data_IF_755703665513
#
_entry.id   IF_755703665513
#
_cell.length_a   1.000
_cell.length_b   1.000
_cell.length_c   1.000
_cell.angle_alpha   90.00
_cell.angle_beta   90.00
_cell.angle_gamma   90.00
#
_symmetry.space_group_name_H-M   'P 1'
#
loop_
_entity.id
_entity.type
_entity.pdbx_description
1 polymer ?
#
# COMPACT_ATOMS: atom_id res chain seq x y z
N UNK A 1 -10.83 17.83 -4.29
CA UNK A 1 -11.18 17.20 -3.11
C UNK A 1 -10.14 16.99 -2.19
N UNK A 2 -8.69 16.77 -2.63
CA UNK A 2 -7.80 16.71 -1.45
C UNK A 2 -7.18 18.10 -1.37
N UNK A 3 -7.36 18.90 -2.40
CA UNK A 3 -6.72 20.76 -1.89
C UNK A 3 -7.84 21.49 -1.01
N UNK A 4 -9.01 20.62 -0.99
CA UNK A 4 -9.74 21.13 0.15
C UNK A 4 -9.85 20.71 0.85
N UNK A 5 -9.65 19.58 0.93
CA UNK A 5 -9.26 18.68 2.53
C UNK A 5 -8.33 19.52 3.43
N UNK A 6 -6.92 19.79 2.56
CA UNK A 6 -5.84 20.08 3.19
C UNK A 6 -6.28 21.48 3.65
N UNK A 7 -6.39 22.50 2.90
CA UNK A 7 -7.65 24.01 3.26
C UNK A 7 -8.19 24.02 4.29
N UNK A 8 -9.21 23.00 4.12
CA UNK A 8 -10.11 22.67 5.96
C UNK A 8 -8.87 22.61 6.87
N UNK A 9 -7.83 21.32 7.30
CA UNK A 9 -6.89 21.26 7.80
C UNK A 9 -6.27 22.42 8.17
N UNK A 10 -5.43 23.48 7.22
CA UNK A 10 -4.60 24.29 7.71
C UNK A 10 -5.60 25.62 8.56
N UNK A 11 -6.81 25.68 7.94
CA UNK A 11 -7.62 26.68 8.63
C UNK A 11 -8.31 26.00 9.89
N UNK A 12 -8.76 25.11 10.25
CA UNK A 12 -8.98 24.93 11.35
C UNK A 12 -7.97 24.69 12.60
N UNK A 13 -6.88 24.29 12.15
CA UNK A 13 -5.58 24.00 12.61
C UNK A 13 -5.22 25.48 13.05
N UNK A 14 -5.44 26.86 12.23
CA UNK A 14 -5.07 28.39 12.62
C UNK A 14 -6.15 28.77 13.17
N UNK A 15 -7.72 28.43 13.27
CA UNK A 15 -8.59 28.98 14.35
C UNK A 15 -8.39 27.89 15.67
N UNK A 16 -7.97 27.23 15.58
CA UNK A 16 -7.57 26.42 17.17
C UNK A 16 -6.52 27.19 17.60
N UNK A 17 -5.48 27.77 17.05
CA UNK A 17 -4.29 28.57 17.56
C UNK A 17 -4.69 29.67 17.58
N UNK A 18 -5.35 30.03 17.14
CA UNK A 18 -5.81 31.42 17.19
C UNK A 18 -6.93 31.31 18.85
N UNK A 19 -7.47 30.60 19.07
CA UNK A 19 -8.58 30.27 20.08
C UNK A 19 -7.44 30.08 21.51
N UNK A 20 -6.09 29.31 21.14
CA UNK A 20 -5.20 28.97 22.49
C UNK A 20 -4.31 30.27 23.00
N UNK A 21 -4.44 31.25 21.49
CA UNK A 21 -3.47 32.65 22.10
C UNK A 21 -4.01 33.52 22.54
N UNK A 22 -5.20 33.03 22.16
CA UNK A 22 -6.33 34.57 22.86
C UNK A 22 -7.27 34.53 23.46
N UNK A 23 -7.48 33.61 23.77
CA UNK A 23 -8.84 32.94 25.07
C UNK A 23 -7.86 31.95 26.07
N UNK A 24 -7.34 31.21 25.90
CA UNK A 24 -6.51 30.51 26.87
C UNK A 24 -5.10 30.84 27.58
N UNK A 25 -4.68 32.22 26.66
CA UNK A 25 -3.38 32.66 26.76
C UNK A 25 -2.34 32.05 26.96
N UNK A 26 -2.43 31.03 25.78
CA UNK A 26 -1.34 30.33 25.35
C UNK A 26 -0.62 30.85 24.13
N UNK A 27 0.33 32.06 24.62
CA UNK A 27 1.14 32.40 23.41
C UNK A 27 1.88 31.88 22.62
N UNK A 28 2.49 30.70 23.43
CA UNK A 28 3.25 29.92 22.56
C UNK A 28 3.15 29.45 21.30
N UNK A 29 1.59 28.97 21.55
CA UNK A 29 1.00 27.55 20.82
C UNK A 29 1.91 28.44 19.13
N UNK A 30 2.13 29.11 18.20
CA UNK A 30 2.61 29.31 17.18
C UNK A 30 4.21 29.08 17.03
N UNK A 31 4.88 29.43 18.53
CA UNK A 31 6.49 28.57 18.12
C UNK A 31 6.30 27.01 18.18
N UNK A 32 5.69 26.40 18.76
CA UNK A 32 5.48 24.87 18.99
C UNK A 32 4.94 24.32 18.05
N UNK A 33 3.56 25.16 17.00
CA UNK A 33 3.12 24.67 15.73
C UNK A 33 4.79 24.73 14.74
N UNK A 34 5.29 25.51 15.26
CA UNK A 34 6.97 25.73 14.18
C UNK A 34 7.23 24.84 14.43
N UNK A 35 7.94 24.18 15.70
CA UNK A 35 8.47 23.11 16.49
C UNK A 35 8.11 22.11 15.84
N UNK A 36 6.95 21.65 15.79
CA UNK A 36 6.75 20.18 15.41
C UNK A 36 6.53 20.29 14.03
N UNK A 37 6.42 21.38 13.35
CA UNK A 37 6.82 21.21 11.61
C UNK A 37 8.12 20.99 11.68
N UNK A 38 9.34 21.10 12.33
CA UNK A 38 10.71 20.62 12.47
C UNK A 38 10.83 19.69 12.86
N UNK A 39 10.43 19.21 13.55
CA UNK A 39 10.54 17.82 14.37
C UNK A 39 9.59 16.75 13.50
N UNK A 40 8.70 16.94 13.13
CA UNK A 40 7.90 15.94 11.88
C UNK A 40 8.89 15.83 10.33
N UNK A 41 9.44 17.11 9.91
CA UNK A 41 9.92 16.56 9.27
C UNK A 41 11.62 16.10 9.22
N UNK A 42 11.95 16.01 10.72
CA UNK A 42 13.12 15.50 10.97
C UNK A 42 12.85 13.54 10.93
N UNK A 43 11.46 13.77 11.83
CA UNK A 43 10.95 11.98 11.88
C UNK A 43 10.95 11.71 10.09
N UNK A 44 10.92 12.43 9.65
CA UNK A 44 10.32 12.00 7.66
C UNK A 44 11.43 11.96 7.11
N UNK A 45 12.75 12.39 7.59
CA UNK A 45 13.91 12.21 7.00
C UNK A 45 14.38 11.01 7.80
N UNK A 46 14.02 10.58 8.54
CA UNK A 46 14.71 9.41 9.69
C UNK A 46 14.17 8.42 8.76
N UNK A 47 13.04 8.14 8.80
CA UNK A 47 12.20 7.12 8.12
C UNK A 47 12.49 6.94 6.70
N UNK A 48 12.82 7.79 6.20
CA UNK A 48 12.60 7.84 4.65
C UNK A 48 14.03 7.39 4.26
N UNK A 49 15.07 7.25 4.65
CA UNK A 49 16.64 7.29 4.78
C UNK A 49 16.81 5.76 5.34
N UNK A 50 16.22 4.88 6.13
CA UNK A 50 16.18 3.92 6.64
C UNK A 50 15.08 2.49 5.54
N UNK A 51 13.65 3.39 5.38
CA UNK A 51 12.98 2.62 4.28
C UNK A 51 13.52 2.62 2.92
N UNK A 52 14.65 3.61 2.15
CA UNK A 52 15.50 3.18 1.05
C UNK A 52 16.21 2.42 0.92
N UNK A 53 17.15 2.25 1.94
CA UNK A 53 17.95 1.32 1.69
C UNK A 53 17.46 -0.43 1.87
N UNK A 54 16.36 -0.02 2.58
CA UNK A 54 15.98 -1.38 2.72
C UNK A 54 14.88 -1.74 1.43
N UNK A 55 14.11 -1.02 0.97
CA UNK A 55 12.95 -0.82 -0.86
C UNK A 55 14.50 -1.34 -1.41
N UNK A 56 15.37 -1.16 -1.98
CA UNK A 56 16.23 -0.95 -2.60
C UNK A 56 17.01 -1.95 -2.91
N UNK A 57 16.95 -2.87 -1.04
CA UNK A 57 17.27 -4.50 -1.58
C UNK A 57 16.45 -5.36 -1.82
N UNK A 58 14.97 -5.22 -1.11
CA UNK A 58 13.85 -5.98 -1.49
C UNK A 58 13.40 -5.69 -2.84
N UNK A 59 13.34 -4.68 -3.75
CA UNK A 59 13.25 -4.38 -5.15
C UNK A 59 14.07 -5.24 -6.27
N UNK A 60 15.39 -4.96 -5.42
CA UNK A 60 16.35 -5.72 -5.76
C UNK A 60 16.56 -7.35 -6.14
N UNK A 61 15.74 -7.73 -4.87
CA UNK A 61 15.87 -9.50 -4.76
C UNK A 61 14.39 -9.75 -5.71
N UNK A 62 13.55 -9.02 -5.93
CA UNK A 62 12.14 -9.03 -6.64
C UNK A 62 12.48 -9.18 -7.93
N UNK A 63 13.34 -7.91 -8.57
CA UNK A 63 13.53 -7.79 -10.01
C UNK A 63 14.46 -9.01 -10.37
N UNK A 64 14.88 -9.60 -9.70
CA UNK A 64 15.98 -10.82 -10.23
C UNK A 64 15.00 -11.93 -9.78
N UNK A 65 13.73 -12.25 -9.02
CA UNK A 65 13.07 -13.31 -9.09
C UNK A 65 11.74 -13.31 -9.83
N UNK A 66 11.53 -12.00 -10.44
CA UNK A 66 10.83 -11.41 -11.51
C UNK A 66 11.68 -12.07 -13.40
N UNK A 67 12.99 -11.37 -13.13
CA UNK A 67 13.14 -12.12 -14.25
C UNK A 67 13.59 -13.41 -14.36
N UNK A 68 13.72 -14.22 -13.18
CA UNK A 68 13.43 -15.66 -12.83
C UNK A 68 12.48 -16.26 -13.38
N UNK A 69 11.42 -15.73 -13.47
CA UNK A 69 10.18 -16.36 -13.85
C UNK A 69 9.46 -17.02 -12.91
N UNK A 70 9.89 -16.62 -11.21
CA UNK A 70 9.19 -16.66 -9.81
C UNK A 70 7.74 -16.50 -10.22
N UNK A 71 7.65 -14.90 -10.46
CA UNK A 71 6.32 -14.50 -10.48
C UNK A 71 5.33 -15.08 -11.41
N UNK A 72 5.85 -15.54 -12.47
CA UNK A 72 4.81 -16.17 -13.60
C UNK A 72 4.77 -17.36 -13.17
N UNK A 73 5.46 -18.10 -12.44
CA UNK A 73 5.13 -19.41 -12.32
C UNK A 73 4.07 -19.40 -11.12
N UNK A 74 4.18 -18.50 -9.98
CA UNK A 74 3.12 -17.84 -9.25
C UNK A 74 1.98 -17.73 -9.74
N UNK A 75 1.43 -16.81 -10.69
CA UNK A 75 0.75 -16.18 -11.42
C UNK A 75 0.14 -17.41 -12.29
N UNK A 76 0.90 -18.21 -12.95
CA UNK A 76 0.58 -19.13 -13.07
C UNK A 76 -0.73 -20.58 -12.41
N UNK A 77 0.12 -20.28 -11.09
CA UNK A 77 -0.63 -20.91 -10.37
C UNK A 77 -2.16 -20.29 -9.86
N UNK A 78 -1.79 -19.43 -9.63
CA UNK A 78 -3.28 -18.85 -8.75
C UNK A 78 -4.28 -18.52 -10.50
N UNK A 79 -3.48 -18.61 -11.75
CA UNK A 79 -4.87 -18.56 -12.84
C UNK A 79 -6.12 -19.37 -12.18
N UNK A 80 -6.07 -20.83 -11.88
CA UNK A 80 -6.69 -21.63 -12.02
C UNK A 80 -8.18 -21.00 -10.84
N UNK A 81 -7.83 -20.45 -10.09
CA UNK A 81 -8.40 -19.37 -9.00
C UNK A 81 -9.25 -18.34 -9.49
N UNK A 82 -8.65 -17.54 -10.23
CA UNK A 82 -9.36 -16.24 -10.76
C UNK A 82 -10.58 -16.81 -12.11
N UNK A 83 -10.17 -17.91 -12.40
CA UNK A 83 -10.80 -18.33 -13.63
C UNK A 83 -12.43 -19.11 -13.16
N UNK A 84 -12.10 -18.82 -12.03
CA UNK A 84 -13.50 -19.59 -11.41
C UNK A 84 -14.20 -18.43 -10.54
N UNK A 85 -13.03 -17.44 -9.85
CA UNK A 85 -13.95 -15.81 -9.46
C UNK A 85 -14.10 -15.12 -10.34
N UNK A 86 -13.77 -14.81 -11.60
CA UNK A 86 -13.89 -14.10 -12.16
C UNK A 86 -14.33 -14.31 -13.82
N UNK A 87 -15.64 -15.41 -13.07
CA UNK A 87 -16.06 -15.68 -14.76
C UNK A 87 -16.76 -14.60 -16.01
N UNK A 88 -16.72 -13.64 -15.69
CA UNK A 88 -17.09 -12.88 -17.01
C UNK A 88 -15.65 -12.06 -17.52
N UNK A 89 -14.64 -12.97 -17.06
CA UNK A 89 -13.19 -12.52 -18.03
C UNK A 89 -12.64 -14.10 -18.94
N UNK A 90 -12.91 -14.03 -20.26
CA UNK A 90 -12.06 -15.41 -20.91
C UNK A 90 -10.61 -16.07 -20.24
N UNK A 91 -10.66 -17.27 -20.27
CA UNK A 91 -9.87 -17.87 -20.22
C UNK A 91 -8.69 -17.87 -21.26
N UNK A 92 -7.60 -17.55 -20.38
CA UNK A 92 -6.07 -17.13 -21.13
C UNK A 92 -5.88 -15.92 -21.30
N UNK A 93 -7.16 -14.89 -20.69
CA UNK A 93 -7.03 -13.56 -21.32
C UNK A 93 -5.56 -12.77 -20.09
N UNK A 94 -5.64 -11.33 -20.47
CA UNK A 94 -4.22 -11.11 -20.12
C UNK A 94 -4.74 -10.55 -18.78
N UNK A 95 -5.57 -9.98 -18.67
CA UNK A 95 -6.50 -9.54 -17.58
C UNK A 95 -6.08 -10.60 -15.70
N UNK A 96 -6.79 -12.02 -16.09
CA UNK A 96 -6.53 -12.67 -15.41
C UNK A 96 -4.80 -12.79 -14.76
N UNK A 97 -3.91 -12.75 -16.27
CA UNK A 97 -2.53 -12.64 -15.67
C UNK A 97 -2.50 -11.25 -15.23
N UNK A 98 -2.29 -10.22 -15.26
CA UNK A 98 -2.25 -8.67 -14.37
C UNK A 98 -2.46 -9.19 -12.88
N UNK A 99 -4.11 -9.33 -13.02
CA UNK A 99 -4.52 -9.65 -11.58
C UNK A 99 -3.89 -10.80 -10.83
N UNK A 100 -3.54 -11.41 -11.15
CA UNK A 100 -3.07 -12.82 -10.26
C UNK A 100 -1.33 -12.02 -10.25
N UNK A 101 -0.34 -11.06 -10.80
CA UNK A 101 0.59 -10.73 -10.65
C UNK A 101 0.68 -9.50 -9.79
N UNK A 102 -0.19 -8.69 -9.89
CA UNK A 102 -0.47 -8.20 -9.09
C UNK A 102 -1.08 -8.41 -7.48
N UNK A 103 -1.83 -9.77 -7.35
CA UNK A 103 -2.07 -10.34 -6.32
C UNK A 103 -0.90 -11.19 -5.03
N UNK A 104 0.14 -11.28 -6.44
CA UNK A 104 1.40 -12.22 -6.04
C UNK A 104 2.56 -11.24 -5.83
N UNK A 105 2.59 -10.29 -6.22
CA UNK A 105 3.25 -8.73 -5.25
C UNK A 105 2.81 -8.33 -4.14
N UNK A 106 1.42 -8.51 -3.73
CA UNK A 106 0.75 -8.12 -2.68
C UNK A 106 1.38 -9.11 -1.51
N UNK A 107 1.27 -10.52 -2.46
CA UNK A 107 1.26 -11.51 -1.19
C UNK A 107 2.85 -11.37 -0.85
N UNK A 108 3.46 -11.22 -1.68
CA UNK A 108 5.37 -11.12 -0.89
C UNK A 108 5.18 -9.80 -0.37
N UNK A 109 4.28 -9.07 -0.17
CA UNK A 109 4.73 -7.93 0.78
C UNK A 109 5.49 -6.72 -0.13
N UNK A 110 5.40 -6.75 -1.33
CA UNK A 110 5.63 -5.87 -2.63
C UNK A 110 4.67 -4.73 -2.86
N UNK A 111 3.92 -4.35 -1.55
CA UNK A 111 2.93 -3.06 -2.27
C UNK A 111 3.39 -1.94 -3.01
N UNK A 112 4.30 -1.75 -3.19
CA UNK A 112 5.11 -0.24 -3.69
C UNK A 112 5.30 -0.74 -5.53
N UNK A 113 5.54 -2.11 -5.71
CA UNK A 113 5.49 -2.54 -7.01
C UNK A 113 4.06 -2.97 -7.56
N UNK A 114 3.39 -3.63 -6.33
CA UNK A 114 1.76 -4.09 -6.86
C UNK A 114 1.00 -2.81 -7.11
N UNK A 115 1.28 -1.31 -7.00
CA UNK A 115 0.55 -0.22 -7.44
C UNK A 115 0.46 -0.47 -8.82
N UNK A 116 1.65 0.16 -9.59
CA UNK A 116 1.79 -0.03 -11.12
C UNK A 116 1.13 -0.96 -11.50
N UNK A 117 1.03 -2.70 -11.12
CA UNK A 117 0.67 -3.98 -11.84
C UNK A 117 -0.89 -3.71 -11.35
N UNK A 118 -1.33 -2.96 -10.21
CA UNK A 118 -3.01 -3.25 -10.08
C UNK A 118 -3.37 -2.01 -10.86
N UNK A 119 -3.16 -0.76 -11.53
CA UNK A 119 -3.53 0.10 -12.43
C UNK A 119 -3.90 -0.36 -13.98
N UNK A 120 -2.71 -1.54 -14.10
CA UNK A 120 -2.47 -2.54 -15.60
C UNK A 120 -3.46 -3.27 -15.37
N UNK A 121 -3.65 -4.14 -13.89
CA UNK A 121 -5.14 -5.31 -14.02
C UNK A 121 -6.29 -4.49 -14.21
N UNK A 122 -5.91 -3.21 -13.23
CA UNK A 122 -7.62 -2.42 -13.48
C UNK A 122 -8.22 -2.16 -15.44
N UNK A 123 -6.87 -1.72 -15.62
CA UNK A 123 -6.90 -0.97 -17.17
C UNK A 123 -7.32 -2.76 -18.14
N UNK A 124 -7.24 -3.64 -17.78
CA UNK A 124 -6.91 -4.68 -18.52
C UNK A 124 -8.53 -5.70 -17.96
N UNK A 125 -8.96 -5.31 -16.74
CA UNK A 125 -10.49 -5.46 -16.35
C UNK A 125 -11.64 -4.48 -17.25
N UNK A 126 -11.25 -3.39 -16.91
CA UNK A 126 -12.28 -2.64 -17.90
C UNK A 126 -12.42 -2.98 -19.29
N UNK A 127 -11.59 -2.90 -19.91
CA UNK A 127 -11.72 -3.67 -21.67
C UNK A 127 -13.01 -4.74 -21.46
N UNK A 128 -12.99 -5.64 -20.25
CA UNK A 128 -14.28 -6.31 -20.44
C UNK A 128 -15.74 -5.98 -19.90
N UNK A 129 -15.97 -4.60 -19.33
CA UNK A 129 -16.62 -3.85 -18.73
C UNK A 129 -17.21 -3.53 -19.70
N UNK A 130 -18.80 -3.96 -19.88
CA UNK A 130 -19.71 -3.42 -20.41
C UNK A 130 -20.42 -2.35 -20.14
N UNK A 131 -20.30 -1.34 -19.00
CA UNK A 131 -20.56 -0.22 -18.96
C UNK A 131 -19.14 0.42 -17.93
N UNK A 132 -18.66 1.39 -18.51
CA UNK A 132 -17.60 1.99 -18.65
C UNK A 132 -17.71 3.12 -17.32
N UNK A 133 -19.08 3.39 -17.13
CA UNK A 133 -18.99 4.14 -15.66
C UNK A 133 -19.15 3.48 -14.09
N UNK A 134 -19.47 1.92 -14.66
CA UNK A 134 -19.60 1.32 -13.46
C UNK A 134 -18.90 -0.29 -13.11
N UNK A 135 -18.40 0.29 -11.97
CA UNK A 135 -17.79 -1.44 -11.38
C UNK A 135 -18.12 -1.96 -12.24
N UNK A 136 -17.41 -3.46 -12.70
CA UNK A 136 -17.92 -4.67 -13.25
C UNK A 136 -17.74 -5.78 -11.95
N UNK A 137 -17.80 -6.70 -11.55
CA UNK A 137 -18.15 -8.11 -10.79
C UNK A 137 -16.19 -7.96 -10.76
N UNK A 138 -15.79 -7.95 -11.56
CA UNK A 138 -14.09 -8.71 -11.79
C UNK A 138 -13.37 -7.33 -11.17
N UNK A 139 -13.72 -6.23 -11.33
CA UNK A 139 -13.20 -4.88 -10.76
C UNK A 139 -13.46 -4.82 -9.25
N UNK A 140 -14.51 -4.89 -8.76
CA UNK A 140 -14.96 -4.89 -7.68
C UNK A 140 -14.06 -6.18 -6.87
N UNK A 141 -14.45 -7.10 -7.44
CA UNK A 141 -13.47 -8.32 -6.54
C UNK A 141 -12.16 -8.46 -6.47
N UNK A 142 -11.23 -7.47 -7.37
CA UNK A 142 -10.12 -7.33 -7.52
C UNK A 142 -9.89 -5.94 -6.54
N UNK A 143 -10.45 -4.94 -6.21
CA UNK A 143 -10.59 -4.19 -5.00
C UNK A 143 -10.65 -5.08 -3.63
N UNK A 144 -11.63 -5.59 -3.98
CA UNK A 144 -11.37 -6.32 -2.51
C UNK A 144 -10.78 -7.37 -2.14
N UNK A 145 -9.91 -7.41 -2.66
CA UNK A 145 -8.90 -8.38 -2.63
C UNK A 145 -7.41 -7.93 -2.83
N UNK A 146 -7.61 -6.52 -3.13
CA UNK A 146 -6.38 -5.66 -2.90
C UNK A 146 -6.27 -4.79 -1.08
N UNK A 147 -8.09 -4.90 -0.79
CA UNK A 147 -8.30 -4.17 0.50
C UNK A 147 -8.25 -5.11 1.62
N UNK A 148 -8.31 -6.48 0.86
CA UNK A 148 -8.14 -7.64 2.30
C UNK A 148 -6.49 -7.83 2.52
N UNK A 149 -5.38 -7.48 1.61
CA UNK A 149 -3.77 -6.95 2.17
C UNK A 149 -3.37 -8.26 2.60
N UNK A 150 -3.41 -9.38 1.52
CA UNK A 150 -3.28 -10.77 1.58
C UNK A 150 -2.06 -10.71 1.19
N UNK A 151 -1.14 -10.58 2.72
CA UNK A 151 0.13 -10.20 2.92
C UNK A 151 1.29 -11.73 3.40
N UNK A 152 1.58 -12.87 2.43
CA UNK A 152 2.47 -13.61 3.35
C UNK A 152 3.92 -13.15 3.83
N UNK A 153 4.36 -12.62 3.70
CA UNK A 153 6.11 -11.75 3.97
C UNK A 153 5.31 -10.41 4.62
N UNK A 154 5.28 -10.46 5.62
CA UNK A 154 4.63 -8.42 6.69
C UNK A 154 6.17 -8.10 6.89
N UNK A 155 7.06 -7.85 5.94
CA UNK A 155 8.16 -7.44 5.72
C UNK A 155 8.31 -5.50 6.51
N UNK A 156 7.01 -5.48 6.56
CA UNK A 156 6.77 -3.67 7.03
C UNK A 156 6.24 -3.94 8.13
N UNK A 157 6.06 -5.01 9.14
CA UNK A 157 5.55 -5.26 10.47
C UNK A 157 7.38 -5.23 11.02
N UNK A 158 8.22 -6.35 10.26
CA UNK A 158 8.91 -6.85 10.50
C UNK A 158 9.99 -5.22 10.88
N UNK A 159 10.03 -4.42 10.15
CA UNK A 159 10.93 -3.01 10.07
C UNK A 159 10.14 -2.60 10.79
N UNK A 160 8.86 -2.07 11.31
CA UNK A 160 8.91 -1.28 12.60
C UNK A 160 8.94 -2.22 13.88
N UNK A 161 9.01 -3.54 13.89
CA UNK A 161 9.43 -3.86 15.15
C UNK A 161 10.79 -3.94 15.12
N UNK A 162 11.58 -3.86 14.40
CA UNK A 162 13.08 -3.58 14.45
C UNK A 162 13.31 -2.20 14.64
N UNK A 163 12.73 -1.16 13.95
CA UNK A 163 12.99 0.24 14.93
C UNK A 163 12.61 0.40 15.85
N UNK A 164 11.35 -0.35 16.85
CA UNK A 164 10.70 0.10 18.39
C UNK A 164 11.16 -0.74 18.92
N UNK A 165 12.81 -1.62 18.88
CA UNK A 165 13.71 -2.32 19.50
C UNK A 165 13.32 -4.01 19.61
N UNK A 166 12.71 -4.85 19.05
CA UNK A 166 12.18 -5.90 19.14
C UNK A 166 13.03 -6.73 19.34
N UNK A 167 13.85 -7.47 19.92
CA UNK A 167 14.55 -8.52 20.37
C UNK A 167 14.65 -9.42 19.04
N UNK A 168 13.54 -10.06 18.38
CA UNK A 168 13.83 -10.80 17.32
C UNK A 168 12.19 -10.11 16.31
N UNK A 169 12.57 -9.53 15.16
CA UNK A 169 11.35 -9.00 14.62
C UNK A 169 10.42 -10.00 14.29
N UNK A 170 10.97 -10.83 13.40
CA UNK A 170 10.34 -11.63 12.75
C UNK A 170 9.35 -12.76 13.25
N UNK A 171 9.48 -13.17 15.02
CA UNK A 171 8.62 -13.42 15.97
C UNK A 171 6.96 -13.98 15.83
N UNK A 172 6.70 -12.78 14.63
CA UNK A 172 5.31 -12.94 14.54
C UNK A 172 4.68 -12.97 13.32
N UNK A 173 5.67 -13.41 13.05
CA UNK A 173 5.51 -14.38 11.45
C UNK A 173 4.71 -15.72 11.17
N UNK A 174 4.69 -16.44 12.22
CA UNK A 174 4.23 -17.64 12.39
C UNK A 174 2.60 -17.30 12.82
N UNK A 175 2.28 -16.35 13.56
CA UNK A 175 0.78 -16.31 14.40
C UNK A 175 -0.01 -15.20 13.28
N UNK A 176 0.88 -14.49 12.45
CA UNK A 176 0.19 -13.67 10.99
C UNK A 176 -0.01 -14.41 10.32
N UNK A 177 0.66 -15.49 9.60
CA UNK A 177 0.08 -16.16 8.50
C UNK A 177 -0.94 -16.87 9.00
N UNK A 178 -1.57 -17.51 10.40
CA UNK A 178 -2.06 -18.30 10.54
C UNK A 178 -3.97 -17.63 10.47
N UNK A 179 -3.28 -16.68 11.00
CA UNK A 179 -4.89 -15.36 11.29
C UNK A 179 -5.73 -15.03 10.15
#
# INVERSE_FOLDING_TARGET
MLNALWLFLFFTAFIAALYQSLILGQHAVFSDMVAALYEMSKLSLDISIGLIGLMALWLGFFRIAESAGVIQAIARGLSPLFYRLMPDIPRGDAAIGSVAMNLSANALGLDNAATPMGLKAMRDLQQHNRHANTASNAQILFLVLNTSSVTLIPITVFLYRAQLGAANPSDVFIPIVLA
#
